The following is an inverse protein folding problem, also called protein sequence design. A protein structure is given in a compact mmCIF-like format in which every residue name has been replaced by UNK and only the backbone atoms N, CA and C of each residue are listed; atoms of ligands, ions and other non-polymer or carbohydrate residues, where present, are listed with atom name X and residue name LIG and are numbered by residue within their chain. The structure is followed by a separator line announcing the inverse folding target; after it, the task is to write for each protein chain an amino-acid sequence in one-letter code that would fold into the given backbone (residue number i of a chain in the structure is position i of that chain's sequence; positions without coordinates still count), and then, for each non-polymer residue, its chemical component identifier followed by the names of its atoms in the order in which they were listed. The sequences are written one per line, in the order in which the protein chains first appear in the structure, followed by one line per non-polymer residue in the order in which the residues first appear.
data_IF_753394537671
#
_entry.id   IF_753394537671
#
_cell.length_a   1.000
_cell.length_b   1.000
_cell.length_c   1.000
_cell.angle_alpha   90.00
_cell.angle_beta   90.00
_cell.angle_gamma   90.00
#
_symmetry.space_group_name_H-M   'P 1'
#
loop_
_entity.id
_entity.type
_entity.pdbx_description
1 polymer ?
#
# COMPACT_ATOMS: atom_id res chain seq x y z
N UNK A 1 12.92 2.28 -24.64
CA UNK A 1 11.89 3.37 -24.47
C UNK A 1 13.19 4.36 -23.74
N UNK A 2 13.05 5.44 -24.29
CA UNK A 2 14.57 6.32 -23.73
C UNK A 2 14.33 7.18 -22.85
N UNK A 3 15.18 7.54 -21.65
CA UNK A 3 14.38 8.26 -20.71
C UNK A 3 14.80 9.61 -21.05
N UNK A 4 14.13 10.27 -21.32
CA UNK A 4 14.91 11.45 -21.24
C UNK A 4 15.30 13.03 -19.99
N UNK A 5 14.28 12.13 -19.05
CA UNK A 5 14.63 13.29 -18.10
C UNK A 5 15.82 12.80 -16.67
N UNK A 6 16.50 13.52 -15.93
CA UNK A 6 17.53 13.03 -15.15
C UNK A 6 16.41 12.79 -13.63
N UNK A 7 17.11 12.01 -13.17
CA UNK A 7 16.52 11.75 -11.65
C UNK A 7 16.04 12.81 -10.71
N UNK A 8 16.93 13.70 -11.03
CA UNK A 8 16.20 15.21 -10.23
C UNK A 8 14.82 15.79 -10.55
N UNK A 9 14.99 15.75 -12.60
CA UNK A 9 13.94 16.02 -12.80
C UNK A 9 12.35 15.27 -12.56
N UNK A 10 12.63 13.62 -12.00
CA UNK A 10 11.73 13.13 -12.29
C UNK A 10 10.51 13.59 -10.85
N UNK A 11 11.43 13.73 -9.91
CA UNK A 11 11.19 14.15 -8.71
C UNK A 11 10.28 15.13 -8.17
N UNK A 12 10.79 16.52 -9.33
CA UNK A 12 10.28 18.03 -9.29
C UNK A 12 8.77 17.98 -10.43
N UNK A 13 9.04 17.42 -11.24
CA UNK A 13 8.25 17.31 -12.45
C UNK A 13 6.21 16.65 -12.01
N UNK A 14 5.68 17.27 -12.31
CA UNK A 14 4.50 16.71 -11.99
C UNK A 14 4.33 15.18 -12.71
N UNK A 15 3.66 14.32 -12.23
CA UNK A 15 3.11 12.59 -12.82
C UNK A 15 2.02 12.90 -13.79
N UNK A 16 2.01 11.99 -14.99
CA UNK A 16 0.87 11.92 -15.79
C UNK A 16 -0.58 11.26 -15.05
N UNK A 17 0.25 10.37 -13.79
CA UNK A 17 -1.25 9.69 -13.24
C UNK A 17 -1.70 10.65 -12.30
N UNK A 18 -0.79 11.80 -12.11
CA UNK A 18 -1.63 12.77 -10.35
C UNK A 18 -2.72 12.77 -10.77
N UNK A 19 -3.57 13.07 -11.52
CA UNK A 19 -5.23 13.65 -11.39
C UNK A 19 -6.01 11.78 -11.12
N UNK A 20 -5.73 10.59 -11.03
CA UNK A 20 -6.49 9.36 -10.85
C UNK A 20 -5.30 8.93 -9.84
N UNK A 21 -4.29 9.26 -9.20
CA UNK A 21 -3.36 8.81 -8.49
C UNK A 21 -4.35 8.47 -6.49
N UNK A 22 -4.81 8.88 -6.47
CA UNK A 22 -5.67 9.42 -5.16
C UNK A 22 -6.45 8.09 -5.43
N UNK A 23 -7.20 8.18 -6.47
CA UNK A 23 -8.22 6.60 -7.04
C UNK A 23 -7.52 5.58 -6.86
N UNK A 24 -6.20 5.39 -7.37
CA UNK A 24 -5.75 4.08 -7.66
C UNK A 24 -4.89 3.58 -6.54
N UNK A 25 -4.54 4.33 -5.47
CA UNK A 25 -3.78 3.70 -4.23
C UNK A 25 -4.93 3.88 -3.42
N UNK A 26 -5.86 4.50 -3.12
CA UNK A 26 -6.87 3.70 -2.44
C UNK A 26 -7.33 3.03 -2.48
N UNK A 27 -7.30 2.50 -3.93
CA UNK A 27 -7.99 1.23 -4.18
C UNK A 27 -6.92 0.13 -3.82
N UNK A 28 -5.92 0.20 -3.86
CA UNK A 28 -4.35 -0.47 -3.75
C UNK A 28 -4.61 -0.77 -2.51
N UNK A 29 -4.59 0.16 -1.57
CA UNK A 29 -4.44 0.50 0.00
C UNK A 29 -5.85 -0.52 0.28
N UNK A 30 -6.85 -0.39 0.16
CA UNK A 30 -8.05 -1.12 0.34
C UNK A 30 -7.72 -3.00 0.31
N UNK A 31 -7.35 -3.17 -0.87
CA UNK A 31 -6.88 -4.50 -1.29
C UNK A 31 -5.77 -5.04 0.10
N UNK A 32 -4.73 -3.91 0.19
CA UNK A 32 -3.41 -4.26 0.77
C UNK A 32 -4.22 -4.48 2.39
N UNK A 33 -4.58 -3.62 2.83
CA UNK A 33 -5.24 -3.83 4.25
C UNK A 33 -6.26 -5.25 4.47
N UNK A 34 -7.01 -5.63 3.48
CA UNK A 34 -8.03 -6.78 3.80
C UNK A 34 -7.19 -8.11 3.73
N UNK A 35 -6.34 -8.28 2.48
CA UNK A 35 -5.77 -9.39 1.73
C UNK A 35 -4.29 -9.66 1.38
N UNK A 36 -3.59 -8.54 1.57
CA UNK A 36 -2.19 -8.63 1.00
C UNK A 36 -1.43 -7.53 1.33
N UNK A 37 -1.00 -7.69 3.07
CA UNK A 37 0.23 -7.03 3.54
C UNK A 37 1.30 -6.99 3.24
N UNK A 38 1.83 -7.95 2.13
CA UNK A 38 3.10 -7.63 1.31
C UNK A 38 3.78 -6.51 0.55
N UNK A 39 2.37 -5.91 0.34
CA UNK A 39 2.85 -4.35 -0.38
C UNK A 39 2.40 -3.40 0.56
N UNK A 40 1.73 -3.46 1.78
CA UNK A 40 1.42 -2.29 2.48
C UNK A 40 1.97 -1.28 2.58
N UNK A 41 3.61 -1.23 2.84
CA UNK A 41 4.68 -0.49 2.97
C UNK A 41 4.37 0.21 1.39
N UNK A 42 4.51 -0.25 0.67
CA UNK A 42 4.86 0.61 -0.75
C UNK A 42 3.38 1.56 -1.40
N UNK A 43 2.47 0.75 -0.55
CA UNK A 43 1.17 1.73 -1.08
C UNK A 43 1.13 2.79 0.11
N UNK A 44 1.40 2.66 1.61
CA UNK A 44 1.30 3.89 2.41
C UNK A 44 2.59 4.74 1.93
N UNK A 45 3.87 4.39 1.43
CA UNK A 45 4.57 5.38 1.37
C UNK A 45 3.88 6.42 -0.17
N UNK A 46 3.17 5.43 -0.99
CA UNK A 46 2.64 6.05 -1.83
C UNK A 46 1.31 7.00 -1.86
N UNK A 47 0.95 6.58 -0.98
CA UNK A 47 -0.79 7.68 0.01
C UNK A 47 0.33 8.73 0.80
N UNK A 48 1.55 8.93 1.03
CA UNK A 48 1.80 10.16 1.79
C UNK A 48 1.98 11.18 0.59
N UNK A 49 2.13 10.93 -0.81
CA UNK A 49 2.60 11.87 -1.97
C UNK A 49 1.64 11.71 -2.81
N UNK A 50 0.48 11.43 -2.63
CA UNK A 50 -0.94 11.65 -3.27
C UNK A 50 -0.63 13.25 -3.68
N UNK A 51 -0.52 14.46 -2.68
CA UNK A 51 -0.96 15.48 -3.01
C UNK A 51 0.40 16.37 -3.56
N UNK A 52 1.41 15.48 -3.59
CA UNK A 52 2.55 15.74 -4.42
C UNK A 52 3.09 14.65 -5.55
N UNK A 53 2.28 14.64 -6.21
CA UNK A 53 2.48 13.45 -7.33
C UNK A 53 3.53 13.52 -8.21
N UNK A 54 4.75 12.83 -8.51
CA UNK A 54 5.75 13.36 -9.63
C UNK A 54 5.67 12.37 -10.67
N UNK A 55 6.36 12.20 -11.51
CA UNK A 55 6.89 11.06 -12.39
C UNK A 55 7.38 9.97 -11.72
N UNK A 56 8.42 10.35 -10.70
CA UNK A 56 8.97 9.37 -9.52
C UNK A 56 7.81 8.19 -8.28
N UNK A 57 6.61 8.76 -8.33
CA UNK A 57 5.89 8.30 -8.14
C UNK A 57 4.81 7.59 -9.34
N UNK A 58 4.56 7.79 -10.41
CA UNK A 58 4.11 7.40 -11.44
C UNK A 58 4.60 5.94 -12.06
N UNK A 59 6.26 5.89 -11.62
CA UNK A 59 7.28 5.00 -11.68
C UNK A 59 6.85 3.69 -10.31
N UNK A 60 6.80 4.05 -9.16
CA UNK A 60 6.58 3.71 -8.29
C UNK A 60 5.01 2.55 -8.09
N UNK A 61 4.17 3.80 -8.99
CA UNK A 61 2.84 3.04 -9.01
C UNK A 61 3.24 2.01 -10.15
N UNK A 62 3.45 1.85 -11.17
CA UNK A 62 3.39 1.34 -12.07
C UNK A 62 4.02 0.10 -11.72
N UNK A 63 5.56 -0.05 -11.22
CA UNK A 63 6.08 -1.09 -10.46
C UNK A 63 4.67 -1.70 -9.62
N UNK A 64 4.58 -1.46 -8.74
CA UNK A 64 3.32 -1.36 -7.84
C UNK A 64 2.32 -2.52 -8.53
N UNK A 65 1.79 -2.37 -9.33
CA UNK A 65 0.91 -2.67 -10.30
C UNK A 65 1.07 -3.74 -10.98
N UNK A 66 2.23 -4.06 -11.41
CA UNK A 66 2.84 -4.53 -12.01
C UNK A 66 2.63 -5.70 -11.04
N UNK A 67 3.18 -5.81 -9.95
CA UNK A 67 3.61 -6.70 -9.00
C UNK A 67 2.22 -7.52 -8.47
N UNK A 68 1.17 -6.53 -8.71
CA UNK A 68 -0.05 -6.62 -7.91
C UNK A 68 -0.60 -7.97 -9.20
N UNK A 69 -0.47 -7.64 -10.45
CA UNK A 69 -0.85 -8.27 -11.69
C UNK A 69 -0.01 -9.62 -11.28
N UNK A 70 0.83 -9.88 -11.29
CA UNK A 70 1.80 -11.01 -11.78
C UNK A 70 1.88 -12.09 -10.34
N UNK A 71 1.31 -11.36 -9.14
CA UNK A 71 0.92 -11.90 -7.61
C UNK A 71 -0.51 -12.29 -7.49
N UNK A 72 -1.43 -11.89 -8.44
CA UNK A 72 -2.71 -11.67 -8.53
C UNK A 72 -3.27 -13.09 -7.53
N UNK A 73 -2.47 -14.34 -7.68
CA UNK A 73 -2.96 -15.49 -6.82
C UNK A 73 -2.68 -16.06 -5.93
N UNK A 74 -1.41 -14.84 -5.37
CA UNK A 74 -0.77 -15.11 -4.01
C UNK A 74 -1.82 -14.99 -3.20
N UNK A 75 -2.07 -15.50 -1.82
CA UNK A 75 -2.81 -15.27 -0.87
C UNK A 75 -1.96 -15.25 0.75
N UNK A 76 -2.37 -14.45 1.40
CA UNK A 76 -1.49 -15.10 2.51
C UNK A 76 -2.10 -15.74 3.74
N UNK A 77 -1.31 -17.10 3.86
CA UNK A 77 -1.96 -17.91 4.43
C UNK A 77 -1.33 -18.18 6.00
N UNK A 78 -2.29 -18.49 7.50
CA UNK A 78 -2.02 -18.72 8.54
C UNK A 78 -2.55 -19.64 8.74
N UNK A 79 -1.80 -20.76 9.61
CA UNK A 79 -1.72 -22.21 10.13
C UNK A 79 -2.08 -22.33 11.66
N UNK A 80 -3.11 -22.78 12.17
CA UNK A 80 -3.17 -22.67 13.77
C UNK A 80 -3.86 -23.69 13.54
N UNK A 81 -2.93 -24.64 14.51
CA UNK A 81 -2.89 -25.95 14.75
C UNK A 81 -3.93 -25.93 16.22
N UNK A 82 -4.08 -25.09 17.08
CA UNK A 82 -4.86 -25.08 18.45
C UNK A 82 -6.13 -25.30 18.35
N UNK A 83 -6.58 -25.67 18.96
CA UNK A 83 -8.22 -25.94 19.18
C UNK A 83 -8.90 -24.29 19.06
N UNK A 84 -9.87 -23.90 18.71
CA UNK A 84 -10.18 -21.89 18.76
C UNK A 84 -10.05 -21.96 20.19
N UNK A 85 -10.74 -22.99 21.50
CA UNK A 85 -10.99 -22.75 22.63
C UNK A 85 -9.65 -22.08 23.25
N UNK A 86 -8.10 -22.48 22.38
CA UNK A 86 -7.11 -22.29 23.37
C UNK A 86 -6.19 -20.89 22.23
N UNK A 87 -7.36 -20.05 22.00
CA UNK A 87 -6.72 -19.34 20.92
C UNK A 87 -7.07 -17.93 21.11
N UNK A 88 -6.38 -17.13 21.09
CA UNK A 88 -6.60 -15.74 21.51
C UNK A 88 -5.94 -15.27 20.56
N UNK A 89 -6.32 -13.45 20.23
CA UNK A 89 -5.71 -12.68 19.66
C UNK A 89 -4.94 -11.62 20.05
N UNK A 90 -4.03 -11.46 19.50
CA UNK A 90 -3.03 -10.16 20.30
C UNK A 90 -2.51 -9.56 19.32
N UNK A 91 -2.67 -8.23 18.99
CA UNK A 91 -2.60 -7.17 18.03
C UNK A 91 -1.42 -6.28 18.52
N UNK A 92 -0.61 -6.57 18.02
CA UNK A 92 0.57 -5.05 18.10
C UNK A 92 1.16 -4.38 17.35
N UNK A 93 0.85 -3.44 17.37
CA UNK A 93 0.67 -2.03 16.04
C UNK A 93 1.90 -1.24 17.06
N UNK A 94 2.87 -0.62 15.68
CA UNK A 94 3.16 0.41 15.76
C UNK A 94 3.08 1.68 14.84
N UNK A 95 2.59 2.84 15.58
CA UNK A 95 2.64 3.58 14.73
C UNK A 95 4.14 5.09 14.38
N UNK A 96 4.18 5.65 13.07
CA UNK A 96 4.33 6.72 13.03
C UNK A 96 3.51 7.83 12.56
N UNK A 97 3.77 9.48 12.62
CA UNK A 97 2.74 9.95 12.74
C UNK A 97 1.75 10.07 11.34
N UNK A 98 2.74 9.50 10.10
CA UNK A 98 2.20 9.62 9.08
C UNK A 98 1.02 7.85 8.86
N UNK A 99 1.10 6.89 9.86
CA UNK A 99 0.77 5.96 9.61
C UNK A 99 -0.58 5.63 10.32
N UNK A 100 -1.10 6.96 11.67
CA UNK A 100 -1.83 6.73 12.21
C UNK A 100 -3.32 6.26 11.86
N UNK A 101 -3.42 6.96 11.12
CA UNK A 101 -4.85 6.43 9.99
C UNK A 101 -5.03 4.84 9.83
N UNK A 102 -4.08 4.60 9.30
CA UNK A 102 -4.01 3.24 8.83
C UNK A 102 -4.13 2.23 9.88
N UNK A 103 -3.42 2.47 10.99
CA UNK A 103 -3.61 2.15 11.84
C UNK A 103 -5.13 1.29 12.69
N UNK A 104 -5.75 3.14 13.02
CA UNK A 104 -6.96 3.07 13.48
C UNK A 104 -8.14 2.71 12.81
N UNK A 105 -7.94 2.33 11.45
CA UNK A 105 -8.65 1.57 10.19
C UNK A 105 -8.57 -0.12 10.58
N UNK A 106 -7.48 -0.45 10.66
CA UNK A 106 -7.14 -1.76 10.93
C UNK A 106 -8.14 -1.88 12.23
N UNK A 107 -7.86 -1.48 13.38
CA UNK A 107 -8.16 -1.34 14.82
C UNK A 107 -9.87 -2.23 14.38
N UNK A 108 -10.54 -0.87 13.88
CA UNK A 108 -11.89 -0.53 13.51
C UNK A 108 -12.32 -2.06 12.60
N UNK A 109 -11.62 -2.42 11.96
CA UNK A 109 -11.43 -3.72 10.90
C UNK A 109 -11.57 -4.79 12.21
N UNK A 110 -10.92 -4.98 13.11
CA UNK A 110 -10.99 -6.23 13.87
C UNK A 110 -12.19 -6.07 14.98
N UNK A 111 -12.53 -5.54 15.38
CA UNK A 111 -13.60 -4.89 16.21
C UNK A 111 -14.93 -4.18 16.16
N UNK A 112 -15.24 -4.70 14.87
CA UNK A 112 -16.24 -4.07 14.24
C UNK A 112 -16.93 -5.48 14.19
#
# INVERSE_FOLDING_TARGET
MTITSSPLEEFDERGALSSAAARIVLKALYVARIARYDFMWSVNMLAREVTRWTVACDRRLHRLVCYMHQTAEYAQVCFVSDAPGDCWLTLFSDASFAGVGILNQLQEAFYA
#
